data_IF_266131625572
#
_entry.id   IF_266131625572
#
_cell.length_a   1.000
_cell.length_b   1.000
_cell.length_c   1.000
_cell.angle_alpha   90.00
_cell.angle_beta   90.00
_cell.angle_gamma   90.00
#
_symmetry.space_group_name_H-M   'P 1'
#
loop_
_entity.id
_entity.type
_entity.pdbx_description
1 polymer ?
#
# COMPACT_ATOMS: atom_id res chain seq x y z
N UNK A 1 12.01 21.45 12.39
CA UNK A 1 11.32 21.50 11.72
C UNK A 1 9.59 20.60 11.59
N UNK A 2 8.82 19.70 12.41
CA UNK A 2 7.97 19.43 12.79
C UNK A 2 7.56 18.13 11.82
N UNK A 3 8.55 17.65 11.36
CA UNK A 3 8.09 16.58 10.09
C UNK A 3 8.04 14.85 10.77
N UNK A 4 7.11 14.81 10.36
CA UNK A 4 6.43 13.24 11.26
C UNK A 4 6.50 12.39 9.51
N UNK A 5 7.36 10.89 9.96
CA UNK A 5 7.60 10.07 9.59
C UNK A 5 6.21 8.83 9.95
N UNK A 6 5.54 8.92 8.69
CA UNK A 6 4.20 8.15 9.00
C UNK A 6 4.46 6.47 8.07
N UNK A 7 4.27 5.51 8.99
CA UNK A 7 3.90 4.15 8.52
C UNK A 7 2.57 3.83 8.26
N UNK A 8 2.27 3.73 7.06
CA UNK A 8 0.87 3.54 6.39
C UNK A 8 0.64 2.13 6.52
N UNK A 9 1.69 1.39 6.01
CA UNK A 9 1.05 -0.02 6.51
C UNK A 9 1.16 -0.43 7.77
N UNK A 10 1.52 0.07 8.48
CA UNK A 10 1.63 -0.19 9.78
C UNK A 10 0.05 0.25 10.77
N UNK A 11 -0.36 1.33 10.02
CA UNK A 11 -1.93 2.02 10.46
C UNK A 11 -2.59 0.82 10.01
N UNK A 12 -2.60 0.22 8.68
CA UNK A 12 -3.69 -0.43 7.92
C UNK A 12 -3.60 -2.06 8.26
N UNK A 13 -2.45 -2.31 8.85
CA UNK A 13 -2.10 -3.36 9.81
C UNK A 13 -3.02 -3.28 10.93
N UNK A 14 -2.91 -2.51 11.63
CA UNK A 14 -3.94 -2.06 13.10
C UNK A 14 -5.44 -2.25 12.65
N UNK A 15 -5.92 -1.56 11.61
CA UNK A 15 -6.60 -1.68 11.26
C UNK A 15 -7.59 -2.71 11.22
N UNK A 16 -6.89 -3.48 10.48
CA UNK A 16 -7.04 -5.21 9.79
C UNK A 16 -7.56 -5.98 11.18
N UNK A 17 -6.56 -5.76 11.90
CA UNK A 17 -6.28 -6.77 12.78
C UNK A 17 -7.35 -6.47 13.79
N UNK A 18 -7.69 -5.40 14.18
CA UNK A 18 -9.22 -4.66 14.38
C UNK A 18 -10.56 -5.38 13.99
N UNK A 19 -10.55 -5.81 12.87
CA UNK A 19 -11.41 -6.18 12.33
C UNK A 19 -11.67 -7.63 12.32
N UNK A 20 -10.78 -8.03 12.94
CA UNK A 20 -10.62 -9.69 13.32
C UNK A 20 -10.06 -10.28 12.17
N UNK A 21 -8.71 -9.42 11.25
CA UNK A 21 -8.34 -10.10 10.43
C UNK A 21 -7.44 -11.16 10.39
N UNK A 22 -7.03 -12.38 10.74
CA UNK A 22 -6.31 -12.84 11.48
C UNK A 22 -4.39 -13.58 10.33
N UNK A 23 -4.89 -12.98 9.04
CA UNK A 23 -3.63 -13.73 8.09
C UNK A 23 -3.59 -11.95 7.03
N UNK A 24 -2.51 -11.52 7.19
CA UNK A 24 -1.90 -10.37 6.69
C UNK A 24 -1.09 -10.41 6.24
N UNK A 25 -0.58 -10.57 4.74
CA UNK A 25 0.64 -10.52 3.72
C UNK A 25 1.00 -9.03 3.48
N UNK A 26 2.58 -8.23 3.94
CA UNK A 26 2.97 -7.20 3.31
C UNK A 26 4.28 -7.14 2.62
N UNK A 27 3.39 -6.47 0.53
CA UNK A 27 4.30 -6.39 -0.10
C UNK A 27 5.93 -5.83 0.24
N UNK A 28 6.02 -5.16 1.10
CA UNK A 28 7.06 -4.37 1.50
C UNK A 28 7.82 -3.11 0.45
N UNK A 29 6.99 -3.04 -0.73
CA UNK A 29 7.39 -2.10 -1.77
C UNK A 29 7.06 -0.65 -1.92
N UNK A 30 7.72 -0.07 -1.94
CA UNK A 30 7.36 1.93 -1.87
C UNK A 30 7.30 2.39 -3.11
N UNK A 31 6.13 2.57 -3.33
CA UNK A 31 6.36 3.49 -5.00
C UNK A 31 6.63 4.33 -5.02
N UNK A 32 7.27 5.27 -3.90
CA UNK A 32 8.53 6.68 -4.18
C UNK A 32 9.46 6.35 -4.59
N UNK A 33 9.58 4.30 -3.74
CA UNK A 33 11.63 4.03 -4.01
C UNK A 33 11.61 3.49 -5.14
N UNK A 34 11.07 2.83 -5.53
CA UNK A 34 10.64 2.16 -6.56
C UNK A 34 10.21 2.42 -8.30
N UNK A 35 10.67 3.57 -8.35
CA UNK A 35 9.63 4.36 -9.66
C UNK A 35 9.79 3.71 -10.62
N UNK A 36 10.65 3.00 -11.49
CA UNK A 36 10.44 2.34 -12.48
C UNK A 36 9.76 0.89 -12.70
N UNK A 37 9.03 0.80 -11.24
CA UNK A 37 8.11 -0.24 -11.32
C UNK A 37 6.30 0.54 -11.01
N UNK A 38 6.48 1.49 -10.18
CA UNK A 38 5.63 2.40 -9.48
C UNK A 38 5.13 3.56 -10.21
N UNK A 39 4.46 4.01 -10.42
CA UNK A 39 3.55 5.58 -10.26
C UNK A 39 3.88 5.80 -9.00
N UNK A 40 4.19 7.08 -8.46
CA UNK A 40 4.05 7.64 -7.37
C UNK A 40 3.68 9.42 -7.36
N UNK A 41 2.26 9.63 -6.52
CA UNK A 41 2.05 11.18 -6.80
C UNK A 41 2.98 11.68 -5.75
N UNK A 42 3.31 11.45 -4.92
CA UNK A 42 4.33 11.78 -3.83
C UNK A 42 5.50 11.89 -5.19
N UNK A 43 6.03 11.56 -6.02
CA UNK A 43 7.01 11.86 -7.03
C UNK A 43 6.89 12.54 -7.45
N UNK A 44 5.61 13.01 -8.12
CA UNK A 44 5.40 13.83 -9.13
C UNK A 44 4.36 13.10 -10.24
N UNK A 45 3.96 11.94 -10.25
CA UNK A 45 3.77 11.11 -11.29
C UNK A 45 1.88 11.53 -11.24
N UNK A 46 1.45 11.52 -12.55
CA UNK A 46 0.05 11.93 -12.80
C UNK A 46 -0.73 10.24 -12.58
N UNK A 47 0.02 9.53 -13.26
CA UNK A 47 -0.75 7.81 -13.93
C UNK A 47 -1.27 7.63 -12.13
N UNK A 48 -2.19 6.15 -12.58
CA UNK A 48 -2.52 5.30 -11.45
C UNK A 48 -2.42 4.23 -11.72
N UNK A 49 -2.07 3.22 -10.96
CA UNK A 49 -1.95 1.97 -10.77
C UNK A 49 -3.30 1.35 -10.63
N UNK A 50 -3.81 -0.15 -10.76
CA UNK A 50 -5.13 -1.13 -10.67
C UNK A 50 -4.69 -1.70 -9.69
N UNK A 51 -5.22 -2.09 -8.95
CA UNK A 51 -5.13 -3.29 -8.13
C UNK A 51 -6.41 -3.93 -8.22
N UNK A 52 -6.39 -5.57 -8.86
CA UNK A 52 -7.69 -6.36 -9.29
C UNK A 52 -7.47 -7.69 -8.35
N UNK A 53 -8.69 -8.16 -8.26
CA UNK A 53 -8.27 -9.69 -7.68
C UNK A 53 -10.34 -9.78 -7.55
N UNK A 54 -9.70 -11.14 -8.28
CA UNK A 54 -10.53 -11.83 -8.92
C UNK A 54 -11.14 -13.51 -7.51
N UNK A 55 -12.25 -14.19 -8.20
CA UNK A 55 -12.13 -15.31 -7.81
C UNK A 55 -12.70 -16.17 -8.89
N UNK A 56 -12.22 -17.07 -9.28
CA UNK A 56 -12.39 -18.07 -10.37
C UNK A 56 -14.04 -18.23 -10.61
N UNK A 57 -14.80 -18.49 -11.08
CA UNK A 57 -16.14 -19.09 -11.63
C UNK A 57 -15.93 -20.14 -11.90
N UNK A 58 -15.64 -21.13 -11.31
CA UNK A 58 -15.70 -23.03 -11.40
C UNK A 58 -16.99 -23.07 -11.95
#
# INVERSE_FOLDING_TARGET
>A
NGAIRVDLWGGARIALRRAGVTSIHLSALCTRCEPHRFFSHRAGHAARQGLLATIDAA
#
